data_IF_800067772133
#
_entry.id   IF_800067772133
#
_cell.length_a   1.000
_cell.length_b   1.000
_cell.length_c   1.000
_cell.angle_alpha   90.00
_cell.angle_beta   90.00
_cell.angle_gamma   90.00
#
_symmetry.space_group_name_H-M   'P 1'
#
loop_
_entity.id
_entity.type
_entity.pdbx_description
1 polymer ?
#
# COMPACT_ATOMS: atom_id res chain seq x y z
N UNK A 1 58.42 -27.00 -33.08
CA UNK A 1 58.22 -26.46 -34.13
C UNK A 1 57.93 -24.41 -33.64
N UNK A 2 58.59 -23.71 -33.77
CA UNK A 2 59.48 -23.30 -34.33
C UNK A 2 58.30 -22.14 -35.59
N UNK A 3 58.71 -21.10 -35.43
CA UNK A 3 58.13 -20.24 -35.91
C UNK A 3 58.10 -19.68 -37.76
N UNK A 4 57.46 -18.94 -38.68
CA UNK A 4 57.46 -17.27 -38.61
C UNK A 4 56.32 -16.83 -39.06
N UNK A 5 55.72 -15.57 -38.40
CA UNK A 5 55.21 -14.11 -38.72
C UNK A 5 55.88 -14.00 -40.70
N UNK A 6 55.59 -12.89 -41.23
CA UNK A 6 54.97 -11.62 -41.18
C UNK A 6 54.06 -10.70 -41.48
N UNK A 7 53.55 -9.31 -41.35
CA UNK A 7 53.77 -7.94 -41.90
C UNK A 7 52.28 -7.55 -42.89
N UNK A 8 52.15 -6.40 -43.13
CA UNK A 8 52.12 -5.17 -42.92
C UNK A 8 51.04 -4.08 -43.30
N UNK A 9 50.95 -3.15 -42.91
CA UNK A 9 50.63 -1.63 -43.15
C UNK A 9 49.47 -1.42 -44.13
N UNK A 10 48.56 -0.50 -43.94
CA UNK A 10 48.63 0.53 -43.18
C UNK A 10 47.86 1.80 -43.83
N UNK A 11 48.06 3.10 -43.37
CA UNK A 11 47.22 4.19 -43.82
C UNK A 11 45.81 4.91 -43.46
N UNK A 12 45.57 5.58 -42.89
CA UNK A 12 45.28 7.23 -43.53
C UNK A 12 43.78 7.66 -43.28
N UNK A 13 43.23 8.53 -42.53
CA UNK A 13 43.32 9.79 -42.32
C UNK A 13 41.37 10.51 -42.35
N UNK A 14 41.00 11.68 -42.24
CA UNK A 14 40.77 12.18 -42.17
C UNK A 14 39.34 12.23 -40.83
N UNK A 15 39.61 13.13 -39.94
CA UNK A 15 39.00 14.96 -39.98
C UNK A 15 37.15 14.92 -40.34
N UNK A 16 36.73 15.55 -39.06
CA UNK A 16 35.88 16.62 -39.21
C UNK A 16 34.31 15.95 -39.19
N UNK A 17 33.74 16.70 -37.82
CA UNK A 17 32.28 16.71 -38.12
C UNK A 17 31.71 16.49 -36.51
N UNK A 18 31.64 17.34 -34.99
CA UNK A 18 30.69 18.53 -34.91
C UNK A 18 29.20 17.85 -35.47
N UNK A 19 28.79 17.17 -34.03
CA UNK A 19 27.23 16.90 -34.17
C UNK A 19 27.35 16.20 -33.16
N UNK A 20 27.57 16.90 -31.84
CA UNK A 20 26.46 17.90 -31.57
C UNK A 20 24.72 16.71 -31.43
N UNK A 21 24.73 15.39 -31.08
CA UNK A 21 23.54 14.77 -30.33
C UNK A 21 23.65 13.94 -29.14
N UNK A 22 23.84 14.92 -27.93
CA UNK A 22 24.24 14.68 -26.76
C UNK A 22 22.97 14.06 -26.67
N UNK A 23 21.97 12.74 -26.46
CA UNK A 23 21.15 12.37 -26.01
C UNK A 23 20.81 12.84 -24.64
N UNK A 24 20.33 13.42 -23.71
CA UNK A 24 20.61 13.51 -22.47
C UNK A 24 20.18 12.22 -22.21
N UNK A 25 20.93 11.24 -21.95
CA UNK A 25 21.30 9.90 -20.76
C UNK A 25 20.03 10.42 -19.44
N UNK A 26 18.86 10.42 -19.87
CA UNK A 26 18.15 11.05 -18.54
C UNK A 26 18.32 10.03 -17.58
N UNK A 27 19.18 10.70 -16.79
CA UNK A 27 19.47 9.74 -15.53
C UNK A 27 18.70 9.65 -14.85
N UNK A 28 18.54 8.16 -14.25
CA UNK A 28 17.55 7.69 -13.34
C UNK A 28 18.05 7.67 -12.70
N UNK A 29 17.28 8.86 -11.49
CA UNK A 29 17.42 9.28 -10.41
C UNK A 29 17.61 7.33 -9.14
N UNK A 30 18.87 7.14 -8.84
CA UNK A 30 17.92 5.70 -7.45
C UNK A 30 16.70 6.05 -7.14
N UNK A 31 16.37 4.64 -7.58
CA UNK A 31 15.08 4.80 -7.12
C UNK A 31 15.11 3.59 -6.26
N UNK A 32 14.69 3.49 -4.84
CA UNK A 32 15.04 2.46 -3.82
C UNK A 32 13.48 2.07 -3.71
N UNK A 33 13.22 1.07 -3.03
CA UNK A 33 12.07 0.46 -2.29
C UNK A 33 11.75 0.18 -0.85
N UNK A 34 10.73 0.65 -0.61
CA UNK A 34 10.08 0.23 0.94
C UNK A 34 9.61 0.00 0.83
N UNK A 35 9.74 -1.74 1.55
CA UNK A 35 8.22 -3.08 1.45
C UNK A 35 7.92 -2.91 2.64
N UNK A 36 6.40 -2.88 2.82
CA UNK A 36 5.49 -2.85 3.65
C UNK A 36 4.33 -3.88 3.83
N UNK A 37 4.21 -4.29 4.53
CA UNK A 37 3.35 -5.54 4.57
C UNK A 37 1.96 -4.89 5.40
N UNK A 38 0.92 -5.40 4.97
CA UNK A 38 -0.11 -4.03 5.54
C UNK A 38 -1.12 -5.53 6.35
N UNK A 39 -1.83 -5.25 7.30
CA UNK A 39 -3.37 -6.22 7.50
C UNK A 39 -4.24 -4.68 7.90
N UNK A 40 -5.57 -5.12 6.88
CA UNK A 40 -6.14 -4.27 6.65
C UNK A 40 -7.93 -4.94 7.08
N UNK A 41 -8.08 -4.34 8.14
CA UNK A 41 -9.73 -4.30 8.42
C UNK A 41 -10.86 -3.49 8.32
N UNK A 42 -12.07 -4.01 8.17
CA UNK A 42 -12.97 -2.64 8.05
C UNK A 42 -13.89 -3.28 9.67
N UNK A 43 -14.72 -2.12 10.37
CA UNK A 43 -15.23 -2.35 11.18
C UNK A 43 -16.88 -2.19 10.80
N UNK A 44 -17.17 -3.70 11.13
CA UNK A 44 -18.16 -4.13 10.71
C UNK A 44 -19.60 -3.80 11.83
N UNK A 45 -20.88 -4.56 11.58
CA UNK A 45 -22.12 -4.15 12.44
C UNK A 45 -22.20 -4.98 13.52
N UNK A 46 -21.30 -6.18 13.87
CA UNK A 46 -21.35 -7.10 15.04
C UNK A 46 -20.73 -6.16 16.34
N UNK A 47 -21.32 -7.05 17.60
CA UNK A 47 -20.54 -6.48 18.68
C UNK A 47 -19.79 -7.54 19.71
N UNK A 48 -18.30 -6.73 19.59
CA UNK A 48 -17.22 -7.66 20.34
C UNK A 48 -17.84 -8.73 21.77
N UNK A 49 -17.72 -9.58 21.66
CA UNK A 49 -18.20 -10.65 22.70
C UNK A 49 -17.50 -10.09 24.08
N UNK A 50 -18.46 -10.41 24.94
CA UNK A 50 -18.74 -10.31 26.48
C UNK A 50 -17.08 -11.04 27.11
N UNK A 51 -16.80 -12.00 26.65
CA UNK A 51 -15.72 -12.75 27.32
C UNK A 51 -14.52 -12.13 26.67
N UNK A 52 -14.16 -11.56 25.55
CA UNK A 52 -13.21 -11.04 25.43
C UNK A 52 -12.30 -10.35 26.61
N UNK A 53 -11.17 -10.37 26.83
CA UNK A 53 -10.30 -10.19 27.86
C UNK A 53 -10.39 -9.03 28.11
N UNK A 54 -10.46 -8.16 29.37
CA UNK A 54 -10.57 -6.32 29.06
C UNK A 54 -9.44 -5.73 28.96
N UNK A 55 -8.46 -5.95 28.38
CA UNK A 55 -6.82 -5.45 28.10
C UNK A 55 -7.23 -5.36 26.69
N UNK A 56 -7.46 -6.66 26.07
CA UNK A 56 -7.79 -6.84 24.16
C UNK A 56 -9.30 -5.99 24.16
N UNK A 57 -10.26 -5.79 25.14
CA UNK A 57 -11.58 -5.47 24.61
C UNK A 57 -11.10 -3.45 24.52
N UNK A 58 -10.33 -3.34 25.58
CA UNK A 58 -9.99 -1.62 25.70
C UNK A 58 -9.30 -1.26 24.42
N UNK A 59 -8.30 -2.20 23.64
CA UNK A 59 -7.71 -1.90 22.53
C UNK A 59 -8.41 -2.16 21.04
N UNK A 60 -9.35 -3.23 21.10
CA UNK A 60 -10.56 -3.40 20.33
C UNK A 60 -11.24 -1.86 20.32
N UNK A 61 -11.54 -1.55 21.12
CA UNK A 61 -11.99 -0.48 21.27
C UNK A 61 -11.61 0.90 20.77
N UNK A 62 -10.34 0.62 21.14
CA UNK A 62 -9.88 2.03 20.32
C UNK A 62 -9.59 1.85 18.98
N UNK A 63 -9.42 0.49 18.09
CA UNK A 63 -9.41 0.30 16.64
C UNK A 63 -10.63 1.08 16.26
N UNK A 64 -11.75 0.78 16.95
CA UNK A 64 -13.36 1.21 16.22
C UNK A 64 -12.84 2.64 16.61
N UNK A 65 -12.91 3.22 17.69
CA UNK A 65 -13.08 4.61 17.81
C UNK A 65 -12.26 5.89 17.47
N UNK A 66 -10.92 5.18 16.99
CA UNK A 66 -9.91 6.30 16.44
C UNK A 66 -9.39 6.18 15.01
N UNK A 67 -10.43 5.87 14.25
CA UNK A 67 -10.60 5.35 12.42
C UNK A 67 -10.38 7.01 12.16
N UNK A 68 -9.28 6.53 11.38
CA UNK A 68 -8.76 8.02 10.91
C UNK A 68 -9.46 8.37 9.08
N UNK A 69 -9.75 10.06 9.16
CA UNK A 69 -10.88 10.65 8.30
C UNK A 69 -10.19 10.16 7.01
N UNK A 70 -9.01 9.48 6.66
CA UNK A 70 -8.81 9.21 5.48
C UNK A 70 -8.98 7.81 5.09
N UNK A 71 -9.42 6.95 6.59
CA UNK A 71 -9.48 5.61 6.24
C UNK A 71 -11.18 5.60 6.22
N UNK A 72 -11.78 6.21 6.51
CA UNK A 72 -13.39 6.51 5.86
C UNK A 72 -13.64 6.67 4.37
N UNK A 73 -14.40 5.67 3.93
CA UNK A 73 -14.30 5.28 2.29
C UNK A 73 -15.58 5.11 1.78
N UNK A 74 -16.41 5.76 0.78
CA UNK A 74 -17.69 4.99 0.59
C UNK A 74 -17.50 3.81 -0.50
N UNK A 75 -17.69 3.03 -1.26
CA UNK A 75 -17.65 2.71 -2.33
C UNK A 75 -18.99 1.62 -2.66
N UNK A 76 -19.04 1.48 -4.20
CA UNK A 76 -20.20 0.84 -4.87
C UNK A 76 -19.89 -0.53 -4.61
N UNK A 77 -20.78 -0.97 -3.86
CA UNK A 77 -20.78 -2.52 -4.16
C UNK A 77 -21.37 -3.62 -4.95
N UNK A 78 -21.42 -4.59 -5.44
CA UNK A 78 -21.54 -5.47 -6.25
C UNK A 78 -23.21 -5.56 -6.73
N UNK A 79 -23.73 -5.72 -5.35
CA UNK A 79 -25.50 -5.47 -5.53
C UNK A 79 -25.54 -4.21 -5.61
N UNK A 80 -25.23 -3.32 -5.95
CA UNK A 80 -25.24 -1.54 -6.69
C UNK A 80 -25.54 -0.44 -5.33
N UNK A 81 -25.46 -1.17 -4.22
CA UNK A 81 -25.58 -0.31 -2.67
C UNK A 81 -24.24 0.27 -3.24
N UNK A 82 -24.38 1.57 -2.14
CA UNK A 82 -23.54 2.50 -1.42
C UNK A 82 -23.20 1.93 -0.01
N UNK A 83 -21.46 1.60 0.16
CA UNK A 83 -21.38 0.95 1.53
C UNK A 83 -20.42 2.53 2.02
N UNK A 84 -20.56 2.73 3.40
CA UNK A 84 -19.85 3.66 3.95
C UNK A 84 -18.69 2.29 4.87
N UNK A 85 -17.69 2.36 4.80
CA UNK A 85 -16.58 1.73 5.35
C UNK A 85 -15.83 2.71 6.31
N UNK A 86 -15.58 2.18 7.59
CA UNK A 86 -14.58 2.76 8.46
C UNK A 86 -13.11 1.47 8.26
N UNK A 87 -12.03 1.70 7.62
CA UNK A 87 -10.67 1.00 7.51
C UNK A 87 -10.10 1.58 8.62
N UNK A 88 -9.22 0.42 8.90
CA UNK A 88 -8.21 0.11 9.48
C UNK A 88 -6.80 -0.54 9.13
N UNK A 89 -5.82 0.55 8.89
CA UNK A 89 -4.83 0.14 7.87
C UNK A 89 -3.51 -0.10 8.99
N UNK A 90 -2.97 -1.73 9.45
CA UNK A 90 -2.00 -1.57 10.37
C UNK A 90 -1.00 -2.09 9.64
N UNK A 91 0.42 -1.60 10.23
CA UNK A 91 1.65 -2.74 9.94
C UNK A 91 1.03 -4.05 10.39
N UNK A 92 1.44 -5.52 9.52
CA UNK A 92 0.95 -6.87 9.85
C UNK A 92 1.47 -7.27 11.59
N UNK A 93 2.69 -6.55 11.55
CA UNK A 93 3.16 -7.18 13.14
C UNK A 93 2.82 -5.74 13.99
N UNK A 94 2.15 -4.93 14.08
CA UNK A 94 1.46 -4.19 14.82
C UNK A 94 0.45 -4.92 16.24
N UNK A 95 0.48 -4.32 17.26
CA UNK A 95 -0.07 -5.15 18.35
C UNK A 95 -1.35 -5.16 17.99
N UNK A 96 -1.96 -3.88 17.39
CA UNK A 96 -3.69 -3.39 16.91
C UNK A 96 -3.78 -4.98 16.14
N UNK A 97 -2.98 -5.02 15.16
CA UNK A 97 -2.95 -5.98 14.06
C UNK A 97 -3.41 -7.40 14.60
N UNK A 98 -2.25 -7.62 15.36
CA UNK A 98 -2.16 -8.79 16.28
C UNK A 98 -3.70 -9.23 17.32
N UNK A 99 -4.08 -7.85 18.29
CA UNK A 99 -5.08 -7.73 18.74
C UNK A 99 -6.70 -8.35 17.83
N UNK A 100 -6.57 -7.87 16.73
CA UNK A 100 -7.63 -7.93 15.82
C UNK A 100 -8.14 -9.16 14.91
N UNK A 101 -6.77 -9.09 14.82
CA UNK A 101 -6.59 -11.25 14.42
C UNK A 101 -6.94 -11.93 15.34
N UNK A 102 -6.36 -12.45 16.33
CA UNK A 102 -6.69 -13.15 17.37
C UNK A 102 -7.94 -12.66 17.97
N UNK A 103 -8.64 -11.90 17.96
CA UNK A 103 -10.16 -11.26 18.33
C UNK A 103 -11.10 -12.81 17.02
N UNK A 104 -10.45 -12.28 16.01
CA UNK A 104 -11.23 -12.98 14.31
C UNK A 104 -10.95 -14.40 14.79
N UNK A 105 -10.20 -14.90 15.06
CA UNK A 105 -9.22 -15.67 15.19
C UNK A 105 -9.92 -16.80 16.24
N UNK A 106 -10.13 -15.98 16.98
CA UNK A 106 -10.99 -16.77 19.00
C UNK A 106 -12.81 -16.69 18.19
N UNK A 107 -13.36 -16.07 17.05
CA UNK A 107 -14.61 -15.93 17.16
C UNK A 107 -15.18 -15.91 15.31
N UNK A 108 -14.76 -17.27 14.99
CA UNK A 108 -14.63 -17.29 13.56
C UNK A 108 -16.20 -17.42 12.78
N UNK A 109 -17.27 -17.82 14.18
CA UNK A 109 -18.37 -17.91 13.94
C UNK A 109 -19.62 -16.77 14.32
N UNK A 110 -18.70 -15.75 14.68
CA UNK A 110 -19.48 -14.32 14.88
C UNK A 110 -19.98 -13.63 13.93
N UNK A 111 -21.19 -13.60 13.74
CA UNK A 111 -22.17 -13.50 12.53
C UNK A 111 -23.10 -12.21 13.37
N UNK A 112 -23.11 -10.59 12.89
CA UNK A 112 -22.58 -10.05 12.42
C UNK A 112 -20.63 -10.23 13.17
N UNK A 113 -19.94 -10.00 12.55
CA UNK A 113 -19.01 -9.68 12.84
C UNK A 113 -18.42 -8.32 13.29
N UNK A 114 -17.56 -7.87 14.57
CA UNK A 114 -17.39 -6.63 14.25
C UNK A 114 -16.57 -6.22 13.99
N UNK A 115 -15.32 -7.07 13.38
CA UNK A 115 -14.37 -6.52 12.47
C UNK A 115 -14.26 -7.68 11.30
N UNK A 116 -14.13 -6.79 9.97
CA UNK A 116 -14.32 -7.94 9.14
C UNK A 116 -12.87 -7.27 8.08
N UNK A 117 -12.40 -9.07 8.01
CA UNK A 117 -10.56 -8.81 7.12
C UNK A 117 -10.77 -8.08 5.94
N UNK A 118 -10.28 -7.11 5.65
CA UNK A 118 -10.04 -6.84 3.97
C UNK A 118 -8.77 -7.79 3.25
N UNK A 119 -7.71 -7.68 4.26
CA UNK A 119 -6.40 -8.18 3.59
C UNK A 119 -6.12 -8.48 4.88
N UNK A 120 -5.23 -9.86 4.79
CA UNK A 120 -4.30 -10.36 6.08
C UNK A 120 -3.00 -9.89 5.81
N UNK A 121 -2.59 -9.47 4.72
CA UNK A 121 -1.12 -9.42 4.32
C UNK A 121 -1.39 -8.51 2.80
N UNK A 122 -1.56 -7.56 2.88
CA UNK A 122 -1.39 -6.40 1.55
C UNK A 122 -0.14 -6.53 1.45
N UNK A 123 0.96 -6.87 0.63
CA UNK A 123 2.09 -6.43 0.00
C UNK A 123 2.40 -5.29 -0.51
N UNK A 124 3.01 -4.11 -0.36
CA UNK A 124 2.98 -2.77 -0.71
C UNK A 124 4.48 -2.59 -0.52
N UNK A 125 5.26 -1.77 -1.81
CA UNK A 125 6.31 -1.32 -2.10
C UNK A 125 6.75 0.10 -2.41
N UNK A 126 6.91 1.05 -1.38
CA UNK A 126 6.99 2.75 -1.89
C UNK A 126 7.79 2.95 -2.80
N UNK A 127 7.86 3.45 -3.56
CA UNK A 127 9.63 4.34 -4.26
C UNK A 127 10.25 5.46 -3.34
N UNK A 128 11.17 5.47 -3.05
CA UNK A 128 11.86 6.52 -2.30
C UNK A 128 13.15 6.94 -3.07
N UNK A 129 13.44 8.09 -2.76
CA UNK A 129 14.83 8.53 -3.67
C UNK A 129 15.80 8.72 -2.39
N UNK A 130 16.82 7.12 -2.16
CA UNK A 130 17.85 7.05 -1.36
C UNK A 130 18.84 8.06 -1.01
N UNK A 131 18.95 9.31 -1.90
CA UNK A 131 19.58 10.40 -2.39
C UNK A 131 19.16 11.46 -1.41
N UNK A 132 17.86 11.32 -1.26
CA UNK A 132 16.96 12.95 -0.29
C UNK A 132 16.36 12.00 0.58
N UNK A 133 15.94 10.65 1.09
CA UNK A 133 15.45 10.51 2.32
C UNK A 133 16.46 9.54 2.79
N UNK A 134 16.85 9.30 3.96
CA UNK A 134 17.64 8.21 4.88
C UNK A 134 16.61 7.67 5.73
N UNK A 135 16.24 6.31 5.49
CA UNK A 135 15.73 5.41 6.18
C UNK A 135 16.35 5.49 7.62
N UNK A 136 16.85 5.95 8.05
CA UNK A 136 17.47 5.63 9.13
C UNK A 136 16.98 6.72 10.71
N UNK A 137 16.34 7.67 9.61
CA UNK A 137 15.52 8.52 10.49
C UNK A 137 14.06 8.24 10.63
N UNK A 138 13.65 7.34 11.60
CA UNK A 138 12.30 7.52 12.20
C UNK A 138 10.84 8.08 11.53
N UNK A 139 11.66 9.34 11.41
CA UNK A 139 10.22 10.24 10.76
C UNK A 139 10.14 10.15 9.21
N UNK A 140 11.28 9.24 8.37
CA UNK A 140 11.08 9.09 6.79
C UNK A 140 10.22 8.01 6.90
N UNK A 141 10.14 6.73 7.33
CA UNK A 141 9.79 5.56 7.67
C UNK A 141 8.72 5.40 7.47
N UNK A 142 8.17 6.43 8.87
CA UNK A 142 6.65 6.65 9.54
C UNK A 142 6.11 7.24 8.17
N UNK A 143 6.59 8.51 7.73
CA UNK A 143 6.43 9.09 6.57
C UNK A 143 5.93 7.82 5.23
N UNK A 144 6.65 7.06 4.78
CA UNK A 144 6.67 6.25 3.63
C UNK A 144 5.85 5.08 4.37
N UNK A 145 5.81 5.03 5.43
CA UNK A 145 4.55 3.94 6.16
C UNK A 145 3.06 4.78 6.14
N UNK A 146 3.01 5.86 5.90
CA UNK A 146 1.81 6.75 5.95
C UNK A 146 1.13 6.48 4.48
N UNK A 147 1.75 6.82 3.41
CA UNK A 147 1.69 6.86 2.65
C UNK A 147 1.30 5.38 1.94
N UNK A 148 1.87 4.24 2.16
CA UNK A 148 1.65 2.64 1.81
C UNK A 148 0.01 2.48 2.41
N UNK A 149 -0.14 3.26 3.43
CA UNK A 149 -1.40 3.13 4.17
C UNK A 149 -2.42 3.84 3.18
N UNK A 150 -2.30 5.15 3.31
CA UNK A 150 -2.74 5.58 2.12
C UNK A 150 -3.54 5.21 0.96
N UNK A 151 -2.54 4.51 0.06
CA UNK A 151 -2.48 3.91 -0.76
C UNK A 151 -3.03 2.51 -0.63
N UNK A 152 -2.75 2.05 0.23
CA UNK A 152 -3.99 0.53 0.70
C UNK A 152 -5.53 0.70 0.51
N UNK A 153 -5.93 1.88 1.30
CA UNK A 153 -7.19 2.46 0.98
C UNK A 153 -7.61 2.57 -0.12
N UNK A 154 -7.23 3.26 -1.30
CA UNK A 154 -7.15 3.02 -2.46
C UNK A 154 -7.57 1.92 -3.15
N UNK A 155 -6.34 1.35 -3.06
CA UNK A 155 -6.49 -0.11 -3.60
C UNK A 155 -7.60 -1.08 -3.36
N UNK A 156 -7.94 -1.26 -2.14
CA UNK A 156 -8.99 -2.22 -1.33
C UNK A 156 -10.40 -1.59 -2.17
N UNK A 157 -10.30 0.17 -2.28
CA UNK A 157 -11.79 0.24 -2.55
C UNK A 157 -11.99 0.17 -4.01
N UNK A 158 -10.92 -0.01 -4.63
CA UNK A 158 -11.16 -0.14 -6.13
C UNK A 158 -11.40 -1.57 -6.00
N UNK A 159 -10.24 -2.30 -5.66
CA UNK A 159 -10.91 -3.83 -5.52
C UNK A 159 -12.45 -4.19 -4.99
N UNK A 160 -12.83 -3.47 -3.92
CA UNK A 160 -14.24 -3.74 -3.26
C UNK A 160 -15.28 -3.30 -4.81
N UNK A 161 -15.09 -2.14 -5.23
CA UNK A 161 -15.90 -1.72 -6.66
C UNK A 161 -15.88 -2.78 -7.86
N UNK A 162 -15.25 -3.48 -7.53
CA UNK A 162 -15.05 -4.72 -9.08
C UNK A 162 -16.38 -5.67 -9.05
N UNK A 163 -17.23 -5.38 -9.36
CA UNK A 163 -18.46 -6.33 -9.57
C UNK A 163 -17.77 -7.74 -9.25
N UNK A 164 -17.59 -7.89 -10.27
CA UNK A 164 -17.07 -9.50 -10.73
C UNK A 164 -16.33 -10.43 -9.44
N UNK A 165 -15.48 -9.95 -8.64
CA UNK A 165 -15.46 -10.14 -7.13
C UNK A 165 -16.78 -10.30 -6.36
N UNK A 166 -17.76 -9.92 -6.69
CA UNK A 166 -19.12 -10.25 -5.71
C UNK A 166 -19.05 -9.73 -4.62
N UNK A 167 -18.44 -8.73 -4.16
CA UNK A 167 -18.30 -8.06 -2.70
C UNK A 167 -19.69 -7.61 -2.44
N UNK A 168 -20.30 -7.54 -1.74
CA UNK A 168 -21.72 -7.16 -1.14
C UNK A 168 -21.79 -6.00 0.01
N UNK A 169 -22.98 -5.19 0.03
CA UNK A 169 -23.24 -4.81 1.80
C UNK A 169 -22.60 -5.83 2.65
N UNK A 170 -23.75 -6.70 2.44
CA UNK A 170 -23.71 -7.86 3.69
C UNK A 170 -22.27 -8.26 4.26
N UNK A 171 -21.38 -8.17 3.21
CA UNK A 171 -20.10 -9.13 3.46
C UNK A 171 -19.14 -8.16 4.32
N UNK A 172 -19.20 -6.66 3.83
CA UNK A 172 -18.47 -5.85 4.44
C UNK A 172 -18.94 -4.99 5.62
N UNK A 173 -20.28 -5.55 5.82
CA UNK A 173 -21.27 -5.59 7.39
C UNK A 173 -20.86 -6.61 8.25
N UNK A 174 -20.18 -7.83 7.71
CA UNK A 174 -19.76 -8.55 8.19
C UNK A 174 -20.75 -9.87 8.86
N UNK A 175 -22.16 -10.00 7.99
CA UNK A 175 -23.03 -10.79 7.80
C UNK A 175 -22.86 -12.37 7.09
N UNK A 176 -22.23 -12.28 6.69
CA UNK A 176 -20.97 -13.39 5.88
C UNK A 176 -19.81 -13.81 6.55
N UNK A 177 -19.70 -13.68 7.89
CA UNK A 177 -18.97 -13.74 8.97
C UNK A 177 -17.22 -12.72 8.43
N UNK A 178 -15.83 -12.75 9.31
CA UNK A 178 -15.14 -12.22 9.23
C UNK A 178 -14.13 -12.13 8.40
N UNK A 179 -14.42 -13.32 7.74
CA UNK A 179 -13.16 -13.67 6.75
C UNK A 179 -13.64 -13.23 4.84
N UNK A 180 -15.28 -13.68 4.87
CA UNK A 180 -15.42 -13.69 3.56
C UNK A 180 -15.38 -12.37 2.70
N UNK A 181 -15.00 -11.09 2.83
CA UNK A 181 -14.17 -10.32 1.80
C UNK A 181 -13.02 -10.66 1.38
N UNK A 182 -12.03 -10.93 2.32
CA UNK A 182 -10.28 -11.30 2.31
C UNK A 182 -10.25 -12.17 1.48
N UNK A 183 -11.21 -13.24 1.26
CA UNK A 183 -11.26 -14.61 0.51
C UNK A 183 -11.45 -14.63 -0.87
N UNK A 184 -12.40 -13.31 -0.99
CA UNK A 184 -12.91 -12.74 -2.31
C UNK A 184 -12.15 -12.02 -2.88
N UNK A 185 -11.29 -11.27 -2.12
CA UNK A 185 -10.44 -10.37 -2.65
C UNK A 185 -9.03 -10.67 -3.03
N UNK A 186 -8.53 -11.65 -2.29
CA UNK A 186 -7.52 -12.07 -2.20
C UNK A 186 -6.47 -12.33 -3.36
N UNK A 187 -7.42 -12.84 -4.55
CA UNK A 187 -6.34 -13.68 -6.14
C UNK A 187 -6.30 -12.24 -6.66
N UNK A 188 -7.12 -11.02 -6.45
CA UNK A 188 -7.00 -9.95 -7.34
C UNK A 188 -6.50 -9.17 -6.73
N UNK A 189 -5.74 -9.02 -5.42
CA UNK A 189 -4.86 -8.31 -4.94
C UNK A 189 -3.72 -9.02 -4.64
N UNK A 190 -3.62 -9.94 -4.47
CA UNK A 190 -2.27 -10.84 -4.99
C UNK A 190 -1.63 -10.16 -6.83
N UNK A 191 -2.73 -10.24 -7.44
CA UNK A 191 -2.27 -10.23 -8.92
C UNK A 191 -1.70 -8.51 -9.34
N UNK A 192 -1.70 -7.64 -8.02
CA UNK A 192 -1.43 -6.43 -8.33
C UNK A 192 -0.41 -6.04 -7.49
N UNK A 193 0.55 -6.73 -7.24
CA UNK A 193 1.44 -6.44 -6.52
C UNK A 193 3.05 -5.74 -7.53
N UNK A 194 2.55 -4.12 -7.97
CA UNK A 194 3.46 -3.79 -8.53
C UNK A 194 4.14 -2.50 -7.38
N UNK A 195 5.50 -2.33 -8.04
CA UNK A 195 6.00 -0.64 -7.47
C UNK A 195 5.45 0.21 -7.06
N UNK A 196 5.22 0.96 -6.47
CA UNK A 196 4.70 2.44 -6.06
C UNK A 196 5.27 3.53 -6.45
N UNK A 197 5.29 4.09 -7.55
CA UNK A 197 5.94 5.50 -7.83
C UNK A 197 5.17 6.43 -6.95
N UNK A 198 6.69 7.43 -6.47
CA UNK A 198 6.33 8.20 -4.97
C UNK A 198 5.26 9.59 -6.24
N UNK A 199 4.44 9.73 -5.09
CA UNK A 199 3.94 11.14 -5.69
C UNK A 199 4.92 12.32 -6.03
N UNK A 200 4.72 13.12 -7.39
CA UNK A 200 5.97 14.12 -7.15
C UNK A 200 5.53 15.15 -6.06
N UNK A 201 6.42 15.07 -4.95
CA UNK A 201 6.49 16.08 -3.96
C UNK A 201 6.98 17.60 -4.45
N UNK A 202 6.05 18.02 -4.99
CA UNK A 202 5.69 19.52 -5.33
C UNK A 202 6.06 19.87 -4.29
N UNK A 203 6.98 20.84 -4.01
CA UNK A 203 7.65 21.79 -2.90
C UNK A 203 6.31 22.44 -2.03
N UNK A 204 5.65 22.13 -0.73
CA UNK A 204 5.36 23.14 -0.28
C UNK A 204 5.94 24.37 0.49
N UNK A 205 7.22 24.40 0.07
CA UNK A 205 8.20 25.51 0.52
C UNK A 205 8.23 26.75 -0.81
N UNK A 206 7.21 26.64 -1.82
CA UNK A 206 7.22 27.42 -3.29
C UNK A 206 5.84 28.26 -3.11
N UNK A 207 4.79 27.96 -1.71
CA UNK A 207 3.69 28.84 -2.11
C UNK A 207 3.72 29.87 -1.46
N UNK A 208 5.07 30.37 -0.78
CA UNK A 208 4.64 31.42 0.35
C UNK A 208 5.28 32.54 -0.21
N UNK A 209 6.39 32.89 -1.15
CA UNK A 209 6.96 33.68 -1.97
C UNK A 209 6.26 34.50 -2.85
N UNK A 210 4.77 34.72 -3.36
CA UNK A 210 3.90 35.01 -4.13
C UNK A 210 3.17 36.19 -3.84
N UNK A 211 2.90 36.20 -2.33
CA UNK A 211 1.48 37.12 -1.49
C UNK A 211 2.43 38.36 -0.78
N UNK A 212 3.38 38.48 -1.24
CA UNK A 212 4.33 39.71 -0.60
C UNK A 212 5.18 40.83 -1.84
N UNK A 213 4.69 40.82 -2.94
CA UNK A 213 5.00 41.62 -3.69
C UNK A 213 4.14 42.62 -4.39
#
# INVERSE_FOLDING_TARGET
>A
PSTPSPRRAGSSGGAGGLGADGELDGGSRPTAHFPVNLFVTAIGEGVMSRDTPPKVQQRLTQVVRKVPKEQNTSVEVADGGTADLKMRVFVVNSEDAKAVGDYVGSHPTQVPAPFVVLARELRMAVLYDPATLDLSDASVADRLRKQAKTRAVRVLREAIGTKALGVTLAVLRGHEGAMAPADRLRDHLSARTEPVPLPDLADPLGAAAAAAA
#
